data_IF_825147133470
#
_entry.id   IF_825147133470
#
_cell.length_a   1.000
_cell.length_b   1.000
_cell.length_c   1.000
_cell.angle_alpha   90.00
_cell.angle_beta   90.00
_cell.angle_gamma   90.00
#
_symmetry.space_group_name_H-M   'P 1'
#
loop_
_entity.id
_entity.type
_entity.pdbx_description
1 polymer ?
#
# COMPACT_ATOMS: atom_id res chain seq x y z
N UNK A 1 1.87 -30.03 3.17
CA UNK A 1 2.92 -29.14 2.14
C UNK A 1 2.64 -29.57 0.92
N UNK A 2 2.48 -28.47 0.40
CA UNK A 2 2.00 -28.54 -1.49
C UNK A 2 2.89 -28.12 -2.15
N UNK A 3 3.88 -27.42 -1.63
CA UNK A 3 5.07 -26.72 -2.44
C UNK A 3 4.85 -25.66 -1.80
N UNK A 4 6.21 -24.58 -2.78
CA UNK A 4 6.13 -22.95 -2.85
C UNK A 4 6.87 -22.15 -3.47
N UNK A 5 7.08 -21.00 -3.14
CA UNK A 5 7.49 -19.69 -4.23
C UNK A 5 7.96 -18.79 -3.31
N UNK A 6 9.20 -18.31 -3.89
CA UNK A 6 10.32 -17.28 -3.58
C UNK A 6 9.84 -15.80 -4.13
N UNK A 7 9.24 -15.23 -2.91
CA UNK A 7 8.15 -13.85 -3.31
C UNK A 7 10.27 -12.99 -4.23
N UNK A 8 9.60 -12.30 -5.17
CA UNK A 8 10.55 -11.49 -6.07
C UNK A 8 10.11 -10.06 -5.99
N UNK A 9 8.76 -9.74 -6.13
CA UNK A 9 8.34 -8.92 -6.27
C UNK A 9 8.70 -7.45 -5.42
N UNK A 10 8.54 -6.33 -5.98
CA UNK A 10 8.78 -4.90 -5.71
C UNK A 10 7.99 -4.16 -4.37
N UNK A 11 6.75 -4.75 -4.82
CA UNK A 11 5.79 -3.95 -3.74
C UNK A 11 5.87 -4.40 -2.55
N UNK A 12 6.02 -5.35 -2.00
CA UNK A 12 6.24 -6.04 -0.05
C UNK A 12 7.92 -5.97 -0.46
N UNK A 13 8.37 -5.36 -0.13
CA UNK A 13 9.91 -5.09 -0.05
C UNK A 13 10.77 -6.28 1.23
N UNK A 14 9.92 -5.76 2.41
CA UNK A 14 10.63 -6.67 3.33
C UNK A 14 10.16 -8.17 2.91
N UNK A 15 9.54 -8.52 2.16
CA UNK A 15 9.14 -10.20 2.14
C UNK A 15 10.20 -10.95 0.92
N UNK A 16 11.30 -9.26 0.38
CA UNK A 16 12.25 -10.09 -0.89
C UNK A 16 12.94 -11.20 0.23
N UNK A 17 12.75 -12.34 -1.28
CA UNK A 17 13.83 -13.73 -0.55
C UNK A 17 12.93 -14.55 0.15
N UNK A 18 12.06 -14.23 0.93
CA UNK A 18 11.16 -15.12 1.45
C UNK A 18 10.35 -16.23 0.66
N UNK A 19 10.70 -17.09 1.25
CA UNK A 19 10.14 -18.80 0.11
C UNK A 19 8.64 -18.59 1.16
N UNK A 20 7.58 -18.31 0.17
CA UNK A 20 6.36 -18.88 1.18
C UNK A 20 5.75 -20.24 0.65
N UNK A 21 5.13 -21.09 1.68
CA UNK A 21 4.47 -22.40 1.20
C UNK A 21 3.45 -22.63 1.86
N UNK A 22 2.79 -23.36 1.90
CA UNK A 22 1.45 -24.20 1.92
C UNK A 22 1.22 -25.58 2.48
N UNK A 23 0.75 -25.43 3.73
CA UNK A 23 -0.14 -27.00 3.74
C UNK A 23 -1.76 -26.98 2.85
N UNK A 24 -1.83 -28.15 2.46
CA UNK A 24 -2.93 -28.02 1.72
C UNK A 24 -4.13 -28.82 2.76
N UNK A 25 -4.34 -29.30 3.55
CA UNK A 25 -4.98 -29.95 4.77
C UNK A 25 -5.10 -28.38 5.52
N UNK A 26 -4.66 -27.46 5.97
CA UNK A 26 -5.07 -26.85 7.00
C UNK A 26 -5.08 -25.32 6.43
N UNK A 27 -4.52 -25.10 4.95
CA UNK A 27 -5.10 -23.87 4.40
C UNK A 27 -4.06 -22.93 5.04
N UNK A 28 -2.86 -23.46 5.56
CA UNK A 28 -1.87 -22.43 6.15
C UNK A 28 -1.22 -21.73 5.23
N UNK A 29 -0.81 -20.44 5.14
CA UNK A 29 -0.19 -19.79 4.47
C UNK A 29 1.31 -19.41 5.37
N UNK A 30 2.78 -20.15 5.07
CA UNK A 30 3.88 -19.30 5.63
C UNK A 30 5.29 -19.01 4.84
N UNK A 31 5.41 -18.29 5.36
CA UNK A 31 6.69 -17.95 4.91
C UNK A 31 7.99 -18.12 5.65
N UNK A 32 9.27 -18.26 5.39
CA UNK A 32 10.72 -18.12 5.95
C UNK A 32 11.82 -17.61 4.96
N UNK A 33 12.36 -17.26 5.57
CA UNK A 33 13.86 -16.97 5.10
C UNK A 33 15.07 -18.03 4.95
N UNK A 34 16.11 -17.96 4.16
CA UNK A 34 17.11 -18.75 4.04
C UNK A 34 17.95 -18.35 4.44
N UNK A 35 18.76 -17.85 5.21
CA UNK A 35 20.16 -17.53 5.93
C UNK A 35 20.91 -18.49 6.13
N UNK A 36 22.18 -18.70 5.28
CA UNK A 36 23.61 -19.48 5.57
C UNK A 36 22.87 -21.03 5.68
N UNK A 37 21.86 -21.25 4.69
CA UNK A 37 21.54 -22.96 4.34
C UNK A 37 20.18 -22.87 5.53
N UNK A 38 19.82 -22.07 6.60
CA UNK A 38 19.09 -22.74 7.53
C UNK A 38 18.14 -21.30 7.69
N UNK A 39 16.72 -21.88 7.66
CA UNK A 39 14.99 -21.17 8.05
C UNK A 39 15.06 -20.30 9.31
N UNK A 40 15.35 -19.28 8.85
CA UNK A 40 14.61 -18.02 9.85
C UNK A 40 13.60 -16.91 9.57
N UNK A 41 13.05 -16.25 9.90
CA UNK A 41 12.14 -15.50 10.01
C UNK A 41 10.80 -16.08 9.52
N UNK A 42 10.51 -16.87 10.65
CA UNK A 42 9.10 -17.91 9.83
C UNK A 42 7.80 -17.26 10.61
N UNK A 43 7.41 -16.93 9.23
CA UNK A 43 5.74 -15.94 9.62
C UNK A 43 4.94 -17.02 8.96
N UNK A 44 3.59 -16.43 9.81
CA UNK A 44 2.57 -17.30 9.46
C UNK A 44 1.30 -15.86 9.09
N UNK A 45 0.95 -16.38 8.08
CA UNK A 45 0.31 -15.05 6.91
C UNK A 45 -1.12 -15.71 6.60
N UNK A 46 -1.40 -16.45 7.55
CA UNK A 46 -2.77 -17.40 7.13
C UNK A 46 -4.07 -15.93 7.33
N UNK A 47 -4.02 -15.70 8.76
CA UNK A 47 -4.87 -14.63 9.24
C UNK A 47 -5.02 -13.70 8.44
N UNK A 48 -3.63 -13.00 7.79
CA UNK A 48 -3.17 -12.06 6.89
C UNK A 48 -3.74 -11.55 5.64
N UNK A 49 -3.62 -13.00 4.86
CA UNK A 49 -4.30 -12.97 3.86
C UNK A 49 -5.77 -13.61 3.70
N UNK A 50 -6.12 -14.02 4.29
CA UNK A 50 -7.84 -14.05 4.97
C UNK A 50 -8.30 -14.19 6.10
N UNK A 51 -8.68 -13.01 6.51
CA UNK A 51 -8.92 -12.43 7.70
C UNK A 51 -10.26 -13.22 7.99
N UNK A 52 -11.21 -13.43 7.39
CA UNK A 52 -12.59 -13.83 7.85
C UNK A 52 -12.59 -15.22 6.38
N UNK A 53 -12.04 -16.34 7.31
CA UNK A 53 -11.58 -17.63 6.31
C UNK A 53 -13.30 -17.92 5.86
N UNK A 54 -13.23 -17.35 4.27
CA UNK A 54 -14.40 -17.38 3.71
C UNK A 54 -13.72 -17.41 2.07
N UNK A 55 -12.28 -16.93 1.36
CA UNK A 55 -11.88 -16.99 0.55
C UNK A 55 -10.92 -18.06 0.01
N UNK A 56 -10.22 -18.67 1.64
CA UNK A 56 -9.35 -19.60 0.96
C UNK A 56 -9.85 -20.76 1.48
N UNK A 57 -10.26 -22.25 1.04
CA UNK A 57 -11.39 -23.10 1.33
C UNK A 57 -10.69 -24.35 1.94
N UNK A 58 -9.46 -23.72 2.33
CA UNK A 58 -8.83 -25.38 3.53
C UNK A 58 -8.50 -26.01 2.22
N UNK A 59 -8.18 -25.59 0.44
CA UNK A 59 -7.72 -26.48 -0.35
C UNK A 59 -6.90 -25.47 -1.08
N UNK A 60 -5.53 -25.10 -0.64
CA UNK A 60 -4.71 -24.27 -1.28
C UNK A 60 -3.72 -25.05 -1.77
N UNK A 61 -3.63 -25.19 -3.13
CA UNK A 61 -2.96 -26.30 -4.21
C UNK A 61 -1.90 -25.49 -4.15
N UNK A 62 -1.49 -24.15 -4.70
CA UNK A 62 -0.04 -23.85 -4.97
C UNK A 62 -0.11 -22.35 -4.73
N UNK A 63 0.91 -21.58 -5.42
CA UNK A 63 0.99 -20.41 -5.19
C UNK A 63 1.44 -20.12 -7.07
N UNK A 64 0.89 -18.69 -7.59
CA UNK A 64 1.79 -18.20 -8.80
C UNK A 64 2.24 -16.88 -8.50
N UNK A 65 3.31 -16.82 -9.62
CA UNK A 65 4.10 -15.43 -9.64
C UNK A 65 4.09 -14.75 -11.04
N UNK A 66 3.87 -13.45 -10.81
CA UNK A 66 3.45 -12.61 -12.15
C UNK A 66 4.90 -12.36 -12.67
N UNK A 67 4.61 -11.86 -14.25
CA UNK A 67 6.35 -10.67 -14.69
C UNK A 67 7.07 -9.85 -13.93
N UNK A 68 6.21 -9.21 -12.71
CA UNK A 68 6.84 -8.75 -11.70
C UNK A 68 7.46 -9.00 -10.62
N UNK A 69 7.04 -10.31 -10.59
CA UNK A 69 7.74 -10.84 -9.05
C UNK A 69 6.60 -11.21 -7.87
N UNK A 70 5.40 -10.54 -8.31
CA UNK A 70 4.58 -10.48 -7.23
C UNK A 70 4.16 -12.28 -7.21
N UNK A 71 2.85 -11.97 -5.73
CA UNK A 71 2.86 -13.70 -5.96
C UNK A 71 1.26 -13.79 -5.27
N UNK A 72 0.79 -15.19 -6.11
CA UNK A 72 -0.63 -15.60 -5.91
C UNK A 72 -1.28 -16.38 -5.75
N UNK A 73 -1.98 -16.58 -4.16
CA UNK A 73 -2.10 -17.88 -3.66
C UNK A 73 -3.29 -18.53 -4.83
N UNK A 74 -3.56 -19.66 -4.67
CA UNK A 74 -4.65 -20.38 -5.82
C UNK A 74 -5.00 -21.55 -4.83
N UNK A 75 -6.03 -21.37 -4.95
CA UNK A 75 -7.17 -21.98 -3.94
C UNK A 75 -8.04 -23.35 -5.09
N UNK A 76 -8.00 -24.46 -4.71
CA UNK A 76 -8.59 -25.61 -5.79
C UNK A 76 -10.17 -25.36 -6.23
N UNK A 77 -10.99 -24.56 -5.27
CA UNK A 77 -12.09 -24.07 -5.74
C UNK A 77 -12.45 -23.24 -6.91
N UNK A 78 -11.05 -22.52 -7.33
CA UNK A 78 -10.83 -21.85 -8.35
C UNK A 78 -10.72 -20.24 -8.19
N UNK A 79 -10.31 -19.82 -7.30
CA UNK A 79 -10.03 -19.07 -6.17
C UNK A 79 -8.51 -18.57 -6.64
N UNK A 80 -8.34 -17.30 -7.49
CA UNK A 80 -6.85 -17.11 -7.29
C UNK A 80 -6.52 -15.33 -6.37
N UNK A 81 -6.06 -15.40 -5.49
CA UNK A 81 -5.66 -14.44 -5.09
C UNK A 81 -4.18 -13.49 -4.51
N UNK A 82 -4.09 -12.58 -5.08
CA UNK A 82 -2.89 -11.42 -5.74
C UNK A 82 -2.50 -10.91 -4.32
N UNK A 83 -1.52 -11.46 -3.25
CA UNK A 83 -1.03 -10.83 -1.97
C UNK A 83 -0.17 -9.25 -2.45
N UNK A 84 -0.94 -8.69 -1.58
CA UNK A 84 -0.37 -6.90 -2.08
C UNK A 84 0.00 -6.40 -0.42
N UNK A 85 0.75 -5.22 -0.36
CA UNK A 85 0.49 -4.68 1.15
C UNK A 85 -0.43 -3.68 1.52
N UNK A 86 -0.69 -3.92 3.00
CA UNK A 86 -1.74 -3.53 3.36
C UNK A 86 -1.41 -1.69 3.08
N UNK A 87 -2.56 -1.56 2.58
CA UNK A 87 -2.56 0.26 2.19
C UNK A 87 -2.33 1.14 2.89
N UNK A 88 -2.15 0.73 4.37
CA UNK A 88 -1.23 1.89 5.40
C UNK A 88 0.20 1.84 4.94
N UNK A 89 0.54 1.07 4.32
CA UNK A 89 1.97 0.95 3.73
C UNK A 89 2.36 2.16 2.35
N UNK A 90 1.30 1.86 1.96
CA UNK A 90 1.23 2.83 0.80
C UNK A 90 1.98 4.55 1.27
N UNK A 91 2.26 5.20 0.38
CA UNK A 91 2.16 6.84 0.39
C UNK A 91 1.79 6.75 -1.04
N UNK A 92 1.27 8.09 -1.18
CA UNK A 92 0.20 8.76 -2.16
C UNK A 92 1.63 9.88 -2.77
N UNK A 93 2.04 10.50 -2.09
CA UNK A 93 3.07 11.32 -2.26
C UNK A 93 4.58 11.31 -1.58
N UNK A 94 5.04 9.61 -1.68
CA UNK A 94 6.30 9.44 -1.10
C UNK A 94 7.43 9.81 -1.64
N UNK A 95 8.25 10.03 -0.85
CA UNK A 95 10.02 10.49 -1.16
C UNK A 95 10.66 9.58 -2.28
N UNK A 96 10.96 9.98 -3.38
CA UNK A 96 11.67 8.97 -4.12
C UNK A 96 10.50 8.52 -5.63
N UNK A 97 9.52 9.05 -5.30
CA UNK A 97 8.77 8.86 -6.67
C UNK A 97 8.87 10.09 -8.02
N UNK A 98 9.70 9.25 -8.87
CA UNK A 98 9.88 10.09 -10.44
C UNK A 98 9.16 10.01 -11.52
N UNK A 99 9.11 10.55 -12.04
CA UNK A 99 8.43 10.63 -13.90
C UNK A 99 6.82 11.20 -13.53
N UNK A 100 6.26 10.50 -14.00
CA UNK A 100 4.29 11.66 -14.44
C UNK A 100 3.60 11.27 -13.04
N UNK A 101 3.75 10.39 -11.97
CA UNK A 101 2.98 9.94 -10.78
C UNK A 101 3.68 10.60 -9.70
N UNK A 102 4.75 11.39 -9.68
CA UNK A 102 4.79 12.63 -8.83
C UNK A 102 3.95 13.06 -8.38
N UNK A 103 3.85 14.03 -6.88
CA UNK A 103 3.13 14.91 -6.21
C UNK A 103 3.53 16.32 -7.65
N UNK A 104 2.28 16.81 -8.14
CA UNK A 104 2.91 17.69 -8.82
C UNK A 104 2.13 19.13 -8.33
N UNK A 105 2.91 20.48 -7.60
CA UNK A 105 2.25 21.41 -7.60
C UNK A 105 2.26 22.31 -7.97
N UNK A 106 1.34 22.78 -8.94
CA UNK A 106 1.70 23.39 -10.53
C UNK A 106 0.52 24.84 -10.42
N UNK A 107 1.54 26.16 -9.88
CA UNK A 107 1.11 27.46 -10.04
C UNK A 107 -0.66 27.78 -11.16
N UNK A 108 0.00 27.38 -12.05
CA UNK A 108 -0.73 27.69 -13.19
C UNK A 108 -1.67 26.66 -14.00
N UNK A 109 -1.47 25.53 -13.07
CA UNK A 109 -2.66 24.55 -13.35
C UNK A 109 -3.16 23.53 -12.07
N UNK A 110 -3.47 22.38 -12.39
CA UNK A 110 -4.02 21.87 -11.03
C UNK A 110 -2.78 20.59 -10.82
N UNK A 111 -2.97 20.94 -9.22
CA UNK A 111 -2.23 19.75 -8.36
C UNK A 111 -2.44 18.40 -8.76
N UNK A 112 -1.61 17.67 -9.06
CA UNK A 112 -1.86 16.06 -9.26
C UNK A 112 -0.96 15.44 -8.24
N UNK A 113 -1.50 13.87 -8.31
CA UNK A 113 -0.63 13.02 -7.97
C UNK A 113 -0.84 11.80 -8.78
N UNK A 114 -0.43 10.58 -8.17
CA UNK A 114 -0.42 9.06 -8.41
C UNK A 114 -2.04 8.67 -8.43
N UNK A 115 -2.31 8.05 -9.34
CA UNK A 115 -3.95 7.24 -8.83
C UNK A 115 -3.61 6.09 -7.83
N UNK A 116 -3.24 5.78 -6.62
CA UNK A 116 -2.93 5.14 -6.13
C UNK A 116 -4.55 3.66 -6.06
N UNK A 117 -5.43 4.00 -6.51
CA UNK A 117 -6.21 2.37 -6.80
C UNK A 117 -6.05 1.85 -8.00
N UNK A 118 -5.44 2.16 -8.91
CA UNK A 118 -4.31 1.74 -10.29
C UNK A 118 -3.26 0.73 -10.11
N UNK A 119 -2.29 1.80 -8.90
CA UNK A 119 -1.22 1.15 -8.76
C UNK A 119 -0.95 0.36 -7.64
N UNK A 120 -1.88 0.24 -6.43
CA UNK A 120 -2.00 -0.45 -5.48
C UNK A 120 -2.65 -1.38 -5.24
N UNK A 121 -3.51 -1.66 -6.14
CA UNK A 121 -4.72 -2.80 -6.32
C UNK A 121 -5.84 -2.52 -5.02
N UNK A 122 -5.60 -1.45 -4.30
CA UNK A 122 -6.62 -0.96 -3.04
C UNK A 122 -7.91 -0.19 -4.00
N UNK A 123 -9.09 -0.56 -3.02
CA UNK A 123 -9.83 0.78 -4.04
C UNK A 123 -10.29 1.88 -3.19
N UNK A 124 -9.94 2.82 -3.26
CA UNK A 124 -9.53 4.31 -3.00
C UNK A 124 -10.96 5.05 -2.86
N UNK A 125 -11.23 5.52 -2.04
CA UNK A 125 -12.81 6.15 -1.66
C UNK A 125 -12.40 7.94 -1.98
N UNK A 126 -11.51 8.49 -1.25
CA UNK A 126 -10.86 9.64 -1.57
C UNK A 126 -9.77 9.87 -1.03
N UNK A 127 -9.09 11.11 -1.58
CA UNK A 127 -7.85 11.33 -0.70
C UNK A 127 -8.02 12.80 -0.29
N UNK A 128 -7.00 12.95 1.15
CA UNK A 128 -6.80 14.05 1.71
C UNK A 128 -5.70 15.05 1.01
N UNK A 129 -5.25 15.91 1.32
CA UNK A 129 -4.75 17.08 1.49
C UNK A 129 -4.67 17.71 2.67
N UNK A 130 -3.08 17.13 2.82
CA UNK A 130 -2.33 18.36 4.07
C UNK A 130 -1.52 19.57 3.75
N UNK A 131 -1.84 20.14 4.60
CA UNK A 131 -0.54 21.25 4.68
C UNK A 131 -0.09 21.25 6.24
N UNK A 132 1.56 21.73 5.73
CA UNK A 132 2.45 21.65 7.15
C UNK A 132 3.80 22.42 6.77
N UNK A 133 4.82 22.00 8.29
CA UNK A 133 5.69 22.20 7.91
C UNK A 133 6.86 20.67 7.87
N UNK A 134 7.27 20.73 7.00
CA UNK A 134 8.53 19.60 6.68
C UNK A 134 8.99 18.85 7.97
N UNK A 135 8.91 17.81 8.27
CA UNK A 135 8.87 16.91 9.22
C UNK A 135 8.09 17.29 11.01
N UNK A 136 7.00 17.80 10.54
CA UNK A 136 6.12 18.46 11.81
C UNK A 136 4.91 17.93 11.45
N UNK A 137 3.91 18.63 12.29
CA UNK A 137 2.32 18.56 12.09
C UNK A 137 1.73 18.79 11.02
N UNK A 138 0.86 17.99 9.98
CA UNK A 138 0.27 18.48 8.78
C UNK A 138 -1.27 18.63 9.00
N UNK A 139 -2.17 19.82 9.04
CA UNK A 139 -3.43 19.62 9.03
C UNK A 139 -4.06 19.19 7.62
N UNK A 140 -5.25 19.20 7.89
CA UNK A 140 -6.19 18.55 6.73
C UNK A 140 -6.38 19.59 6.12
N UNK A 141 -6.42 20.06 5.07
CA UNK A 141 -6.86 21.06 4.40
C UNK A 141 -8.08 21.08 3.27
N UNK A 142 -8.06 19.83 2.77
CA UNK A 142 -8.57 19.45 1.37
C UNK A 142 -9.06 18.25 1.42
N UNK A 143 -10.28 17.73 1.05
CA UNK A 143 -10.56 16.08 0.38
C UNK A 143 -10.92 16.14 -1.13
N UNK A 144 -10.62 14.88 -1.56
CA UNK A 144 -11.15 14.84 -3.19
C UNK A 144 -11.27 13.61 -3.21
N UNK A 145 -12.57 13.19 -4.19
CA UNK A 145 -12.56 12.02 -5.27
C UNK A 145 -11.64 11.65 -6.60
N UNK A 146 -10.90 12.75 -6.92
CA UNK A 146 -10.03 12.72 -7.81
C UNK A 146 -8.25 13.05 -7.57
N UNK A 147 -8.00 12.47 -8.58
CA UNK A 147 -6.06 12.38 -8.54
C UNK A 147 -5.82 13.85 -8.55
N UNK A 148 -6.71 14.97 -7.97
CA UNK A 148 -6.31 16.52 -8.48
C UNK A 148 -6.63 17.43 -7.61
N UNK A 149 -6.48 18.37 -8.10
CA UNK A 149 -7.22 19.38 -6.86
C UNK A 149 -6.54 20.99 -7.49
N UNK A 150 -7.50 22.06 -7.84
CA UNK A 150 -6.89 23.16 -7.98
C UNK A 150 -5.78 23.63 -7.24
N UNK A 151 -5.38 23.49 -6.16
CA UNK A 151 -4.28 23.91 -5.48
C UNK A 151 -5.05 24.82 -4.19
N UNK A 152 -4.17 24.80 -3.44
CA UNK A 152 -3.85 26.00 -1.60
C UNK A 152 -4.74 27.36 -1.95
N UNK A 153 -5.64 27.57 -1.60
CA UNK A 153 -6.21 28.85 -1.95
C UNK A 153 -5.87 30.08 -0.34
N UNK A 154 -5.03 29.13 0.32
CA UNK A 154 -4.56 29.91 0.95
C UNK A 154 -2.61 30.52 0.87
N UNK A 155 -2.62 29.82 -0.15
CA UNK A 155 -0.95 29.30 -0.50
C UNK A 155 -0.08 30.13 0.39
N UNK A 156 0.37 29.67 1.03
CA UNK A 156 1.85 30.82 2.47
C UNK A 156 2.54 31.57 1.21
N UNK A 157 2.71 32.99 2.01
CA UNK A 157 2.90 33.86 1.82
C UNK A 157 4.68 33.79 1.75
N UNK A 158 5.63 34.74 0.63
CA UNK A 158 6.46 34.63 0.27
C UNK A 158 7.32 34.41 1.90
N UNK A 159 8.37 33.57 1.85
CA UNK A 159 9.47 33.38 3.44
C UNK A 159 9.14 32.40 4.42
N UNK A 160 7.50 31.79 3.94
CA UNK A 160 7.05 30.69 5.00
C UNK A 160 7.63 29.33 4.61
N UNK A 161 8.20 28.58 5.65
CA UNK A 161 8.54 27.16 5.14
C UNK A 161 7.32 26.16 5.13
N UNK A 162 6.95 25.63 3.94
CA UNK A 162 5.90 25.08 4.43
C UNK A 162 5.78 23.30 3.72
N UNK A 163 5.33 22.78 3.61
CA UNK A 163 5.12 21.18 3.29
C UNK A 163 3.81 21.04 2.75
N UNK A 164 3.73 20.11 2.10
CA UNK A 164 1.96 19.81 1.46
C UNK A 164 2.67 18.30 1.07
N UNK A 165 1.64 17.45 1.31
CA UNK A 165 0.98 15.73 1.71
C UNK A 165 -0.11 15.69 1.21
N UNK A 166 -0.44 14.86 0.63
CA UNK A 166 -1.47 13.24 0.07
C UNK A 166 -1.61 12.36 0.75
N UNK A 167 -2.60 11.91 1.13
CA UNK A 167 -2.73 10.61 1.48
C UNK A 167 -4.34 10.04 0.71
N UNK A 168 -4.08 8.90 0.83
CA UNK A 168 -5.87 8.08 0.49
C UNK A 168 -5.86 7.54 1.29
N UNK A 169 -7.47 7.18 1.35
CA UNK A 169 -8.66 6.39 2.39
C UNK A 169 -9.44 5.76 1.41
N UNK A 170 -9.12 4.38 1.88
CA UNK A 170 -10.12 3.37 1.31
C UNK A 170 -11.55 3.37 1.78
N UNK A 171 -12.69 2.46 1.47
CA UNK A 171 -13.88 2.08 1.63
C UNK A 171 -13.96 1.23 3.14
N UNK A 172 -12.81 0.68 3.72
CA UNK A 172 -12.93 0.40 5.09
C UNK A 172 -12.40 1.61 6.55
N UNK A 173 -12.19 2.92 5.77
CA UNK A 173 -11.54 3.96 6.85
C UNK A 173 -10.22 3.98 6.97
N UNK A 174 -9.25 2.58 6.27
CA UNK A 174 -8.10 2.87 6.38
C UNK A 174 -7.35 4.04 5.05
N UNK A 175 -6.62 4.94 6.46
CA UNK A 175 -5.62 5.77 5.58
C UNK A 175 -4.38 5.40 5.37
N UNK A 176 -3.82 5.67 3.98
CA UNK A 176 -2.09 5.50 3.93
C UNK A 176 -1.13 6.24 4.62
N UNK A 177 -0.01 5.53 4.75
CA UNK A 177 1.16 6.30 5.20
C UNK A 177 1.21 8.11 4.80
N UNK A 178 1.13 8.61 5.80
CA UNK A 178 1.87 10.26 5.45
C UNK A 178 3.48 10.09 5.17
N UNK A 179 4.27 9.30 5.52
CA UNK A 179 5.67 8.98 5.61
C UNK A 179 6.71 9.33 7.05
N UNK A 180 7.82 8.85 7.04
CA UNK A 180 8.53 8.92 8.15
C UNK A 180 8.54 10.50 8.60
N UNK A 181 8.48 10.56 9.64
CA UNK A 181 8.91 11.68 11.00
C UNK A 181 7.72 13.08 10.86
N UNK A 182 6.18 12.74 10.25
CA UNK A 182 5.31 13.72 10.02
C UNK A 182 3.96 13.02 10.96
N UNK A 183 3.40 13.93 11.56
CA UNK A 183 2.12 13.93 12.23
C UNK A 183 0.86 13.70 11.45
N UNK A 184 -0.16 13.53 11.37
CA UNK A 184 -1.64 13.73 10.61
C UNK A 184 -2.17 14.30 11.99
N UNK A 185 -2.46 15.77 11.71
CA UNK A 185 -3.14 15.75 13.00
C UNK A 185 -4.78 15.37 13.34
N UNK A 186 -5.19 15.22 12.12
CA UNK A 186 -7.01 14.71 12.02
C UNK A 186 -6.78 14.26 10.17
N UNK A 187 -7.86 13.01 9.47
CA UNK A 187 -8.02 13.22 8.85
C UNK A 187 -9.21 13.78 8.10
N UNK A 188 -8.74 14.25 6.48
CA UNK A 188 -10.02 15.15 5.97
C UNK A 188 -11.24 14.51 6.64
N UNK A 189 -12.62 14.71 5.80
CA UNK A 189 -13.59 14.57 5.97
C UNK A 189 -13.69 13.95 4.48
N UNK A 190 -14.81 13.19 4.49
CA UNK A 190 -15.15 12.58 3.29
C UNK A 190 -15.35 13.61 2.07
N UNK A 191 -15.69 13.57 0.84
CA UNK A 191 -15.69 14.89 0.04
C UNK A 191 -17.38 14.36 -0.07
#
# INVERSE_FOLDING_TARGET
MTGGFVYRGCRISNLQGHYFWSDFCDGRINSFLIDAGVATMQMDWTATVDPAPRILTNSMTSFGRDGEGELYAVDRGGTILKLVPPLSDFEVSGTGVLGPDMFLVNKTAQWTWENLQFNSSHPIRYYSIYSGKPNGNFDCIHSTGQTRWIGDPANPGPGVLFAYLVTATNFDDVETSGGGGRTLNSACAAP
#
